data_IF_660132573889
#
_entry.id   IF_660132573889
#
_cell.length_a   1.000
_cell.length_b   1.000
_cell.length_c   1.000
_cell.angle_alpha   90.00
_cell.angle_beta   90.00
_cell.angle_gamma   90.00
#
_symmetry.space_group_name_H-M   'P 1'
#
loop_
_entity.id
_entity.type
_entity.pdbx_description
1 polymer ?
#
# COMPACT_ATOMS: atom_id res chain seq x y z
N UNK A 1 -9.96 -10.25 -13.98
CA UNK A 1 -8.56 -10.46 -13.97
C UNK A 1 -8.04 -8.91 -13.57
N UNK A 2 -6.74 -8.90 -12.98
CA UNK A 2 -6.49 -7.47 -12.66
C UNK A 2 -5.45 -7.53 -13.47
N UNK A 3 -4.86 -6.06 -13.82
CA UNK A 3 -3.92 -5.92 -14.16
C UNK A 3 -3.05 -4.21 -13.40
N UNK A 4 -2.10 -4.54 -14.20
CA UNK A 4 -0.84 -3.05 -12.64
C UNK A 4 -0.23 -2.36 -14.14
N UNK A 5 -0.05 -0.88 -14.04
CA UNK A 5 1.32 -0.43 -15.13
C UNK A 5 0.96 0.88 -14.15
N UNK A 6 2.59 1.40 -14.86
CA UNK A 6 3.11 2.59 -13.51
C UNK A 6 3.42 3.47 -15.05
N UNK A 7 2.60 5.02 -15.18
CA UNK A 7 2.48 5.61 -16.43
C UNK A 7 3.51 7.03 -15.48
N UNK A 8 4.73 7.02 -16.35
CA UNK A 8 5.21 8.42 -16.14
C UNK A 8 5.55 9.58 -17.16
N UNK A 9 5.43 10.50 -17.04
CA UNK A 9 5.51 11.60 -18.02
C UNK A 9 6.51 11.53 -18.57
N UNK A 10 6.63 11.54 -20.30
CA UNK A 10 7.80 11.69 -21.04
C UNK A 10 8.89 13.00 -21.00
N UNK A 11 7.45 14.01 -20.69
CA UNK A 11 7.80 15.40 -21.15
C UNK A 11 8.58 16.37 -19.92
N UNK A 12 9.71 16.91 -20.41
CA UNK A 12 10.43 17.96 -19.53
C UNK A 12 10.02 19.05 -18.94
N UNK A 13 8.65 19.34 -19.40
CA UNK A 13 7.82 20.69 -19.36
C UNK A 13 7.39 21.18 -17.64
N UNK A 14 6.52 22.01 -17.58
CA UNK A 14 5.78 22.59 -16.30
C UNK A 14 5.07 21.13 -15.71
N UNK A 15 4.84 21.51 -14.70
CA UNK A 15 3.76 20.52 -13.94
C UNK A 15 2.81 19.96 -14.79
N UNK A 16 2.37 21.35 -14.75
CA UNK A 16 1.19 21.32 -15.72
C UNK A 16 1.24 20.14 -16.90
N UNK A 17 2.39 20.43 -17.36
CA UNK A 17 2.76 20.19 -19.39
C UNK A 17 2.59 18.36 -18.84
N UNK A 18 3.03 17.81 -17.25
CA UNK A 18 3.07 16.92 -17.13
C UNK A 18 2.14 16.09 -17.05
N UNK A 19 1.44 16.36 -15.98
CA UNK A 19 -0.47 16.40 -15.73
C UNK A 19 -0.99 16.29 -17.44
N UNK A 20 -0.79 17.10 -18.01
CA UNK A 20 -1.52 16.81 -19.39
C UNK A 20 -1.23 15.47 -20.34
N UNK A 21 0.53 15.53 -20.33
CA UNK A 21 0.85 13.92 -20.66
C UNK A 21 -0.14 13.01 -20.10
N UNK A 22 0.14 12.83 -19.02
CA UNK A 22 -0.57 11.47 -18.01
C UNK A 22 -2.14 11.70 -18.09
N UNK A 23 -2.80 12.86 -18.59
CA UNK A 23 -4.21 12.67 -18.83
C UNK A 23 -4.42 11.73 -20.26
N UNK A 24 -3.63 12.48 -21.48
CA UNK A 24 -3.42 11.37 -22.63
C UNK A 24 -2.93 10.12 -22.12
N UNK A 25 -2.11 10.04 -21.74
CA UNK A 25 -1.45 8.56 -21.89
C UNK A 25 -2.24 7.62 -21.04
N UNK A 26 -2.82 8.16 -19.41
CA UNK A 26 -3.86 7.25 -18.77
C UNK A 26 -5.36 7.05 -19.42
N UNK A 27 -5.77 8.01 -20.29
CA UNK A 27 -6.76 7.97 -21.64
C UNK A 27 -6.83 6.58 -22.36
N UNK A 28 -5.60 7.27 -23.54
CA UNK A 28 -5.42 5.83 -23.92
C UNK A 28 -5.11 4.42 -23.52
N UNK A 29 -4.81 4.43 -22.21
CA UNK A 29 -4.21 2.77 -21.14
C UNK A 29 -5.57 2.92 -21.27
N UNK A 30 -6.81 3.24 -20.29
CA UNK A 30 -8.47 2.86 -20.26
C UNK A 30 -9.22 2.61 -21.19
N UNK A 31 -8.85 3.23 -22.42
CA UNK A 31 -9.49 2.77 -23.65
C UNK A 31 -8.89 1.37 -24.18
N UNK A 32 -7.74 0.79 -24.31
CA UNK A 32 -7.53 -0.44 -24.23
C UNK A 32 -7.95 -1.41 -23.39
N UNK A 33 -7.83 -0.96 -21.70
CA UNK A 33 -8.30 -1.87 -21.19
C UNK A 33 -9.81 -2.30 -20.69
N UNK A 34 -10.30 -1.12 -21.89
CA UNK A 34 -12.10 -1.29 -22.01
C UNK A 34 -12.41 -2.65 -22.96
N UNK A 35 -11.43 -2.52 -23.74
CA UNK A 35 -11.76 -3.98 -24.74
C UNK A 35 -11.44 -5.31 -24.17
N UNK A 36 -11.25 -5.29 -22.87
CA UNK A 36 -11.02 -6.31 -21.99
C UNK A 36 -11.78 -6.49 -21.15
N UNK A 37 -12.61 -5.54 -21.16
CA UNK A 37 -14.07 -5.38 -20.05
C UNK A 37 -13.33 -4.97 -18.73
N UNK A 38 -12.19 -4.55 -18.63
CA UNK A 38 -11.42 -4.18 -17.69
C UNK A 38 -11.58 -2.20 -17.01
N UNK A 39 -12.32 -1.87 -15.79
CA UNK A 39 -12.07 -0.44 -15.05
C UNK A 39 -11.30 -0.06 -14.26
N UNK A 40 -11.00 1.11 -13.92
CA UNK A 40 -10.22 1.70 -13.28
C UNK A 40 -10.69 1.26 -11.82
N UNK A 41 -9.73 0.82 -10.80
CA UNK A 41 -10.51 0.49 -9.89
C UNK A 41 -9.56 1.34 -8.30
N UNK A 42 -8.15 1.50 -9.24
CA UNK A 42 -7.54 1.99 -7.88
C UNK A 42 -5.96 2.74 -8.47
N UNK A 43 -5.83 4.09 -7.54
CA UNK A 43 -4.45 4.79 -8.82
C UNK A 43 -3.92 5.80 -7.32
N UNK A 44 -2.55 4.63 -7.37
CA UNK A 44 -1.36 5.71 -6.76
C UNK A 44 -0.88 6.93 -7.14
N UNK A 45 -0.76 8.21 -7.15
CA UNK A 45 0.05 9.10 -7.55
C UNK A 45 1.37 9.76 -6.49
N UNK A 46 2.39 8.94 -7.19
CA UNK A 46 3.76 9.65 -6.09
C UNK A 46 4.06 11.08 -7.04
N UNK A 47 4.23 12.18 -5.70
CA UNK A 47 4.64 13.79 -6.05
C UNK A 47 5.56 13.97 -5.41
N UNK A 48 6.48 14.84 -6.07
CA UNK A 48 8.03 15.13 -5.96
C UNK A 48 8.03 16.06 -5.00
N UNK A 49 6.68 17.21 -4.23
CA UNK A 49 6.07 18.20 -3.76
C UNK A 49 4.52 18.32 -3.37
N UNK A 50 4.20 17.54 -2.73
CA UNK A 50 2.99 17.57 -2.11
C UNK A 50 2.53 18.71 -2.52
N UNK A 51 3.16 19.76 -1.09
CA UNK A 51 2.14 20.71 -1.20
C UNK A 51 1.84 21.79 -1.97
N UNK A 52 3.09 21.88 -3.05
CA UNK A 52 3.19 22.73 -3.82
C UNK A 52 2.47 22.08 -5.18
N UNK A 53 2.00 21.19 -5.43
CA UNK A 53 1.41 20.20 -6.99
C UNK A 53 -0.01 20.08 -6.26
N UNK A 54 -0.34 19.99 -5.20
CA UNK A 54 -1.58 19.40 -4.67
C UNK A 54 -3.06 20.04 -5.71
N UNK A 55 -2.14 21.38 -5.61
CA UNK A 55 -3.50 22.28 -5.61
C UNK A 55 -3.42 22.44 -7.58
N UNK A 56 -2.65 22.26 -8.39
CA UNK A 56 -2.96 22.25 -9.47
C UNK A 56 -2.42 20.71 -10.00
N UNK A 57 -2.49 19.39 -9.53
CA UNK A 57 -3.39 17.99 -9.74
C UNK A 57 -4.62 18.14 -9.81
N UNK A 58 -5.09 18.63 -8.65
CA UNK A 58 -6.57 18.75 -8.37
C UNK A 58 -7.78 19.80 -9.58
N UNK A 59 -7.04 20.76 -9.78
CA UNK A 59 -7.81 21.78 -10.75
C UNK A 59 -7.16 20.81 -12.28
N UNK A 60 -6.58 20.02 -12.50
CA UNK A 60 -6.21 19.23 -13.80
C UNK A 60 -7.56 17.88 -14.34
N UNK A 61 -7.38 18.10 -15.70
CA UNK A 61 -7.93 17.11 -16.25
C UNK A 61 -7.92 15.94 -15.82
N UNK A 62 -6.72 15.13 -15.62
CA UNK A 62 -6.23 13.81 -15.31
C UNK A 62 -7.07 13.53 -13.60
N UNK A 63 -7.21 14.91 -12.82
CA UNK A 63 -7.90 14.10 -11.50
C UNK A 63 -9.45 14.67 -11.95
N UNK A 64 -9.78 15.74 -12.63
CA UNK A 64 -11.33 15.59 -12.46
C UNK A 64 -11.66 14.69 -13.06
N UNK A 65 -11.18 14.17 -14.45
CA UNK A 65 -11.86 12.74 -15.23
C UNK A 65 -11.82 11.44 -14.55
N UNK A 66 -10.75 11.49 -14.34
CA UNK A 66 -10.09 9.90 -13.82
C UNK A 66 -10.34 9.65 -12.60
N UNK A 67 -9.55 10.66 -11.85
CA UNK A 67 -9.18 10.46 -10.54
C UNK A 67 -10.07 10.79 -9.57
N UNK A 68 -10.83 11.73 -9.36
CA UNK A 68 -11.77 12.29 -8.31
C UNK A 68 -12.79 11.33 -7.63
N UNK A 69 -13.04 10.27 -8.67
CA UNK A 69 -14.31 9.15 -8.00
C UNK A 69 -13.61 8.05 -8.19
N UNK A 70 -12.17 7.92 -8.50
CA UNK A 70 -11.64 6.53 -8.16
C UNK A 70 -10.59 6.28 -6.57
N UNK A 71 -10.90 4.88 -5.82
CA UNK A 71 -9.56 4.64 -5.10
C UNK A 71 -8.82 5.77 -5.28
N UNK A 72 -8.00 6.38 -4.78
CA UNK A 72 -6.82 7.07 -4.61
C UNK A 72 -5.79 7.37 -3.74
N UNK A 73 -4.84 7.08 -3.76
CA UNK A 73 -3.98 7.44 -2.75
C UNK A 73 -2.84 8.70 -3.79
N UNK A 74 -2.96 9.35 -2.67
CA UNK A 74 -1.75 10.28 -2.87
C UNK A 74 -0.78 10.82 -2.08
N UNK A 75 0.55 10.74 -2.24
CA UNK A 75 1.87 10.74 -0.93
C UNK A 75 3.09 11.39 -1.53
N UNK A 76 3.69 11.95 -1.35
CA UNK A 76 4.73 12.88 -1.40
C UNK A 76 5.79 11.53 -1.49
N UNK A 77 6.43 11.48 -2.69
CA UNK A 77 7.50 10.47 -2.40
C UNK A 77 8.34 10.12 -3.96
N UNK A 78 9.41 11.11 -4.10
CA UNK A 78 9.69 11.58 -5.19
C UNK A 78 10.34 10.41 -6.05
N UNK A 79 9.34 10.67 -7.45
CA UNK A 79 10.10 9.24 -8.44
C UNK A 79 11.31 9.69 -8.91
N UNK A 80 12.35 8.88 -9.21
CA UNK A 80 13.85 9.26 -9.85
C UNK A 80 14.02 8.60 -10.56
N UNK A 81 12.96 8.95 -11.73
CA UNK A 81 13.17 8.96 -13.32
C UNK A 81 13.01 10.16 -13.75
N UNK A 82 13.31 10.84 -13.57
CA UNK A 82 13.33 12.48 -13.76
C UNK A 82 11.99 13.02 -14.26
N UNK A 83 10.87 12.47 -13.19
CA UNK A 83 9.43 13.08 -13.08
C UNK A 83 9.40 13.84 -12.16
N UNK A 84 8.31 14.38 -12.13
CA UNK A 84 7.78 15.33 -10.47
C UNK A 84 6.60 14.27 -10.29
N UNK A 85 5.75 13.55 -11.06
CA UNK A 85 4.82 12.82 -10.79
C UNK A 85 4.63 11.61 -11.54
N UNK A 86 4.40 10.63 -11.07
CA UNK A 86 3.98 8.95 -11.36
C UNK A 86 2.96 8.46 -10.99
N UNK A 87 2.07 7.52 -11.91
CA UNK A 87 0.89 6.79 -11.33
C UNK A 87 1.28 5.69 -11.35
N UNK A 88 0.65 4.65 -10.24
CA UNK A 88 0.74 3.47 -10.32
C UNK A 88 -0.75 3.33 -10.38
N UNK A 89 -1.56 2.30 -11.35
CA UNK A 89 -2.54 2.12 -11.86
C UNK A 89 -3.23 0.69 -11.90
N UNK A 90 -4.62 0.35 -11.24
CA UNK A 90 -4.81 -0.74 -10.79
C UNK A 90 -6.20 -0.93 -12.43
N UNK A 91 -6.08 -1.46 -13.03
CA UNK A 91 -7.87 -2.11 -13.66
C UNK A 91 -8.02 -3.69 -13.34
N UNK A 92 -9.17 -3.67 -13.48
CA UNK A 92 -10.01 -4.57 -13.13
C UNK A 92 -11.35 -5.07 -13.44
N UNK A 93 -11.52 -6.03 -14.12
CA UNK A 93 -12.32 -6.80 -14.52
C UNK A 93 -13.32 -7.56 -13.95
N UNK A 94 -12.93 -7.60 -12.37
CA UNK A 94 -13.39 -8.61 -10.80
C UNK A 94 -14.66 -7.54 -10.40
N UNK A 95 -15.38 -8.32 -9.99
CA UNK A 95 -16.34 -7.59 -9.23
C UNK A 95 -15.98 -8.21 -7.28
N UNK A 96 -14.93 -8.40 -7.14
CA UNK A 96 -14.50 -8.62 -6.02
C UNK A 96 -14.64 -7.19 -5.09
N UNK A 97 -15.83 -7.14 -4.12
CA UNK A 97 -15.09 -6.22 -3.34
C UNK A 97 -14.08 -5.23 -2.26
N UNK A 98 -12.68 -5.08 -2.87
CA UNK A 98 -12.17 -4.50 -2.26
C UNK A 98 -12.55 -3.35 -1.78
N UNK A 99 -12.42 -2.66 -0.64
CA UNK A 99 -12.79 -1.46 -0.27
C UNK A 99 -11.11 -1.26 0.57
N UNK A 100 -11.32 0.11 -0.41
CA UNK A 100 -9.95 0.89 0.20
C UNK A 100 -10.09 1.84 0.72
N UNK A 101 -9.48 2.42 1.64
CA UNK A 101 -10.01 3.90 2.72
C UNK A 101 -8.54 4.71 2.87
N UNK A 102 -8.33 5.93 1.73
CA UNK A 102 -7.36 6.77 2.16
C UNK A 102 -7.63 7.73 3.05
N UNK A 103 -7.29 7.48 4.17
CA UNK A 103 -7.75 7.92 5.31
C UNK A 103 -6.06 9.51 5.97
N UNK A 104 -7.03 10.57 6.06
CA UNK A 104 -6.05 11.62 5.91
C UNK A 104 -6.73 12.38 7.09
N UNK A 105 -5.74 13.21 7.84
CA UNK A 105 -6.39 14.26 8.93
C UNK A 105 -6.51 15.56 8.12
N UNK A 106 -7.33 16.52 8.43
CA UNK A 106 -6.99 17.91 8.02
C UNK A 106 -6.28 18.42 8.54
N UNK A 107 -5.64 19.66 7.99
CA UNK A 107 -5.03 20.59 8.76
C UNK A 107 -5.19 20.90 10.77
N UNK A 108 -6.62 21.02 10.67
CA UNK A 108 -6.74 21.50 11.77
C UNK A 108 -6.77 20.50 12.79
N UNK A 109 -6.96 19.05 12.54
CA UNK A 109 -7.00 17.99 13.25
C UNK A 109 -5.17 17.50 13.79
N UNK A 110 -4.68 17.74 12.85
CA UNK A 110 -3.17 17.78 12.82
C UNK A 110 -2.28 18.50 13.54
N UNK A 111 -2.75 19.77 13.77
CA UNK A 111 -1.98 20.80 14.20
C UNK A 111 -1.84 20.51 15.35
N UNK A 112 -0.40 20.30 16.17
CA UNK A 112 -0.35 20.41 18.01
C UNK A 112 -0.62 18.88 18.43
N UNK A 113 -0.70 18.14 17.52
CA UNK A 113 -0.88 16.44 17.84
C UNK A 113 0.21 16.06 17.49
N UNK A 114 0.86 15.41 18.10
CA UNK A 114 1.53 13.89 18.37
C UNK A 114 1.93 13.24 17.48
N UNK A 115 2.81 12.76 16.69
CA UNK A 115 2.10 11.27 15.74
C UNK A 115 1.85 10.17 16.23
N UNK A 116 1.70 10.46 17.72
CA UNK A 116 1.31 9.15 18.67
C UNK A 116 -0.89 9.41 18.10
N UNK A 117 -1.05 10.81 18.20
CA UNK A 117 -2.43 11.35 18.50
C UNK A 117 -2.59 10.89 17.27
N UNK A 118 -2.29 11.49 16.73
CA UNK A 118 -2.63 11.77 14.75
C UNK A 118 -2.60 9.81 14.39
N UNK A 119 -1.94 9.03 14.66
CA UNK A 119 -2.25 7.81 14.42
C UNK A 119 -3.40 7.04 14.77
N UNK A 120 -3.81 7.42 16.23
CA UNK A 120 -4.89 7.30 16.72
C UNK A 120 -6.06 7.62 16.35
N UNK A 121 -6.02 9.14 15.69
CA UNK A 121 -7.22 9.66 15.44
C UNK A 121 -7.52 9.04 13.62
N UNK A 122 -6.40 8.60 13.00
CA UNK A 122 -6.72 8.31 11.51
C UNK A 122 -7.26 6.60 11.89
N UNK A 123 -6.98 5.90 13.00
CA UNK A 123 -7.73 4.67 13.06
C UNK A 123 -9.15 4.46 13.59
N UNK A 124 -9.55 6.03 14.31
CA UNK A 124 -10.63 6.13 14.77
C UNK A 124 -11.47 6.76 13.53
N UNK A 125 -11.00 7.51 12.75
CA UNK A 125 -11.82 7.57 11.40
C UNK A 125 -12.25 6.24 10.49
N UNK A 126 -10.97 5.51 10.71
CA UNK A 126 -11.04 4.11 9.84
C UNK A 126 -12.00 3.33 10.80
N UNK A 127 -12.28 3.27 11.65
CA UNK A 127 -13.70 2.95 12.75
C UNK A 127 -14.87 3.19 12.23
N UNK A 128 -14.89 4.43 12.09
CA UNK A 128 -16.32 5.06 12.04
C UNK A 128 -16.95 4.69 10.70
N UNK A 129 -15.53 4.44 9.41
CA UNK A 129 -16.02 3.91 8.27
C UNK A 129 -16.62 2.65 8.58
N UNK A 130 -16.32 1.45 8.83
CA UNK A 130 -16.65 0.44 8.84
C UNK A 130 -17.96 0.35 10.01
N UNK A 131 -17.91 1.44 10.47
CA UNK A 131 -19.17 1.28 11.53
C UNK A 131 -20.68 1.66 10.20
N UNK A 132 -20.37 2.98 9.66
CA UNK A 132 -21.33 3.16 8.79
C UNK A 132 -21.42 2.15 7.43
N UNK A 133 -20.64 1.85 7.36
CA UNK A 133 -20.48 0.47 6.20
C UNK A 133 -21.32 -0.68 6.62
N UNK A 134 -21.32 -1.14 7.94
CA UNK A 134 -22.30 -2.35 8.69
C UNK A 134 -23.52 -1.53 8.89
N UNK A 135 -24.15 -0.55 9.03
CA UNK A 135 -25.04 0.15 9.13
C UNK A 135 -25.35 0.21 7.98
N UNK A 136 -25.22 0.17 6.79
CA UNK A 136 -25.67 0.39 5.39
C UNK A 136 -26.25 -1.08 4.75
N UNK A 137 -25.27 -1.92 5.12
CA UNK A 137 -25.70 -3.64 4.79
C UNK A 137 -26.60 -4.21 6.00
N UNK A 138 -26.99 -3.57 6.78
CA UNK A 138 -27.99 -3.91 7.96
C UNK A 138 -29.02 -3.48 7.01
N UNK A 139 -29.12 -2.30 6.89
CA UNK A 139 -30.36 -1.27 6.20
C UNK A 139 -31.04 -2.23 5.26
N UNK A 140 -29.98 -2.29 4.19
CA UNK A 140 -30.21 -3.14 2.65
C UNK A 140 -30.86 -4.59 3.37
N UNK A 141 -30.42 -5.20 4.12
CA UNK A 141 -31.21 -6.17 4.44
C UNK A 141 -32.37 -6.38 4.91
N UNK A 142 -33.07 -5.11 6.08
CA UNK A 142 -34.26 -5.32 6.87
C UNK A 142 -35.22 -4.80 5.29
N UNK A 143 -34.85 -4.65 4.80
CA UNK A 143 -35.77 -4.20 3.11
C UNK A 143 -36.20 -5.34 2.38
N UNK A 144 -35.24 -6.66 2.91
CA UNK A 144 -36.10 -7.69 2.09
C UNK A 144 -36.38 -9.26 2.77
N UNK A 145 -36.78 -8.87 4.15
CA UNK A 145 -37.02 -10.00 5.46
C UNK A 145 -38.48 -9.94 5.12
N UNK A 146 -39.05 -9.84 3.99
CA UNK A 146 -40.10 -10.33 4.06
C UNK A 146 -39.98 -11.93 3.46
N UNK A 147 -39.08 -12.72 3.21
CA UNK A 147 -39.06 -14.01 2.90
C UNK A 147 -38.70 -15.16 4.01
N UNK A 148 -38.97 -14.92 5.35
CA UNK A 148 -38.63 -15.81 6.30
C UNK A 148 -37.58 -16.53 6.38
N UNK A 149 -36.14 -16.38 5.95
CA UNK A 149 -35.18 -16.90 5.75
C UNK A 149 -34.14 -16.57 6.83
N UNK A 150 -33.96 -17.17 8.58
CA UNK A 150 -33.04 -16.73 9.25
C UNK A 150 -31.81 -16.60 8.50
N UNK A 151 -30.81 -15.74 7.90
CA UNK A 151 -29.52 -15.73 7.97
C UNK A 151 -28.62 -15.51 8.88
N UNK A 152 -27.38 -16.05 9.79
CA UNK A 152 -26.36 -15.92 10.21
C UNK A 152 -26.09 -14.14 10.40
N UNK A 153 -26.76 -13.53 11.08
CA UNK A 153 -26.40 -11.60 10.75
C UNK A 153 -24.96 -11.72 11.17
N UNK A 154 -24.95 -12.40 12.18
CA UNK A 154 -23.34 -12.23 13.22
C UNK A 154 -21.95 -12.40 12.02
N UNK A 155 -21.89 -13.10 11.43
CA UNK A 155 -21.28 -13.60 10.33
C UNK A 155 -20.77 -12.00 8.95
N UNK A 156 -21.68 -10.96 9.15
CA UNK A 156 -21.52 -10.11 8.03
C UNK A 156 -21.21 -8.63 8.79
N UNK A 157 -21.31 -8.66 9.74
CA UNK A 157 -20.40 -7.37 10.27
C UNK A 157 -18.60 -7.61 10.33
N UNK A 158 -18.11 -6.81 9.56
CA UNK A 158 -16.85 -6.12 9.44
C UNK A 158 -16.14 -5.62 10.55
N UNK A 159 -15.51 -6.02 10.70
CA UNK A 159 -14.04 -5.70 11.63
C UNK A 159 -12.94 -5.74 11.41
N UNK A 160 -11.87 -4.78 12.32
CA UNK A 160 -10.40 -5.10 11.55
C UNK A 160 -9.73 -6.60 12.06
N UNK A 161 -10.00 -6.90 12.56
CA UNK A 161 -9.27 -8.10 13.09
C UNK A 161 -9.70 -9.15 11.87
N UNK A 162 -11.34 -9.36 11.32
CA UNK A 162 -11.28 -10.44 10.18
C UNK A 162 -11.22 -9.81 9.11
N UNK A 163 -11.82 -8.46 9.07
CA UNK A 163 -11.61 -7.84 7.62
C UNK A 163 -10.39 -7.10 6.98
N UNK A 164 -9.35 -6.02 7.58
CA UNK A 164 -8.32 -5.53 7.30
C UNK A 164 -7.38 -6.69 6.84
N UNK A 165 -7.22 -6.29 5.83
CA UNK A 165 -5.99 -7.42 5.22
C UNK A 165 -4.62 -6.72 4.70
N UNK A 166 -4.45 -5.45 4.74
CA UNK A 166 -3.60 -4.95 3.96
C UNK A 166 -3.51 -2.83 4.79
N UNK A 167 -2.51 -2.48 4.83
CA UNK A 167 -2.57 -1.14 5.65
C UNK A 167 -1.07 -0.72 4.78
N UNK A 168 -1.39 0.53 4.56
CA UNK A 168 0.11 1.48 3.92
C UNK A 168 0.02 2.33 5.07
N UNK A 169 1.24 3.03 5.83
CA UNK A 169 1.64 4.04 6.62
C UNK A 169 2.65 4.85 5.91
N UNK A 170 2.04 6.12 5.38
CA UNK A 170 2.93 6.85 4.61
C UNK A 170 3.65 8.17 5.91
N UNK A 171 5.06 8.26 6.55
CA UNK A 171 5.15 8.86 7.91
C UNK A 171 6.22 9.83 7.11
N UNK A 172 5.46 11.47 7.53
CA UNK A 172 6.58 12.56 7.53
C UNK A 172 7.33 12.46 8.43
N UNK A 173 8.54 12.62 8.13
CA UNK A 173 10.04 12.36 8.60
C UNK A 173 10.26 11.19 9.41
N UNK A 174 10.27 10.15 8.81
CA UNK A 174 10.35 9.13 9.37
C UNK A 174 10.81 8.69 10.59
N UNK A 175 12.16 9.51 10.49
CA UNK A 175 13.52 9.48 11.10
C UNK A 175 12.96 10.01 12.90
N UNK A 176 11.83 10.87 12.90
CA UNK A 176 11.35 11.60 13.94
C UNK A 176 9.66 11.35 14.34
N UNK A 177 9.04 11.04 13.69
CA UNK A 177 7.84 10.36 13.89
C UNK A 177 7.43 8.88 14.19
N UNK A 178 8.16 8.10 13.43
CA UNK A 178 8.13 6.68 13.17
C UNK A 178 7.75 5.69 14.73
N UNK A 179 8.52 5.92 16.32
CA UNK A 179 8.32 5.55 17.45
C UNK A 179 6.98 5.65 18.09
N UNK A 180 6.44 7.13 17.63
CA UNK A 180 4.99 7.48 18.05
C UNK A 180 3.91 7.31 16.55
N UNK A 181 4.35 6.53 16.15
CA UNK A 181 3.74 5.91 14.94
C UNK A 181 3.04 4.17 15.37
N UNK A 182 4.56 3.76 15.55
CA UNK A 182 4.74 2.23 15.83
C UNK A 182 4.17 2.10 17.10
N UNK A 183 3.90 3.03 18.19
CA UNK A 183 3.49 2.75 19.51
C UNK A 183 2.11 2.52 19.41
N UNK A 184 1.90 3.82 18.46
CA UNK A 184 0.08 3.55 18.32
C UNK A 184 -0.53 2.78 17.85
N UNK A 185 0.10 2.15 16.36
CA UNK A 185 -0.16 1.49 15.71
C UNK A 185 -0.38 0.01 16.68
N UNK A 186 0.59 -0.32 17.26
CA UNK A 186 0.70 -1.70 18.04
C UNK A 186 -0.17 -1.70 19.32
N UNK A 187 -0.95 -0.46 19.62
CA UNK A 187 -1.70 0.04 20.89
C UNK A 187 -2.82 -0.33 20.46
N UNK A 188 -3.37 0.44 19.33
CA UNK A 188 -4.45 -0.07 18.58
C UNK A 188 -5.05 -2.09 17.89
N UNK A 189 -3.69 -2.62 17.79
CA UNK A 189 -3.57 -3.84 16.97
C UNK A 189 -3.88 -4.66 18.35
N UNK A 190 -3.57 -4.79 18.98
CA UNK A 190 -3.50 -4.90 20.41
C UNK A 190 -5.11 -4.86 20.71
N UNK A 191 -5.63 -3.62 21.30
CA UNK A 191 -7.38 -3.72 21.35
C UNK A 191 -8.29 -4.48 20.47
N UNK A 192 -7.78 -4.62 19.62
CA UNK A 192 -8.60 -5.37 18.22
C UNK A 192 -8.31 -6.45 18.00
N UNK A 193 -7.67 -7.29 18.85
CA UNK A 193 -7.43 -8.77 19.35
C UNK A 193 -6.15 -8.76 17.92
N UNK A 194 -5.72 -8.03 17.36
CA UNK A 194 -4.77 -8.26 16.42
C UNK A 194 -3.07 -8.48 17.13
N UNK A 195 -3.18 -9.86 17.71
CA UNK A 195 -1.80 -9.53 18.42
C UNK A 195 -0.93 -10.97 18.18
N UNK A 196 0.53 -11.62 18.92
CA UNK A 196 1.38 -12.00 18.28
C UNK A 196 0.72 -13.99 18.32
N UNK A 197 -0.74 -13.89 19.16
CA UNK A 197 -1.24 -15.13 19.37
C UNK A 197 -2.23 -15.56 18.30
N UNK A 198 -2.71 -14.18 18.03
CA UNK A 198 -3.88 -14.54 16.85
C UNK A 198 -3.03 -14.30 15.68
N UNK A 199 -2.95 -13.27 14.98
CA UNK A 199 -1.96 -12.47 14.13
C UNK A 199 -2.10 -11.26 13.53
N UNK A 200 -1.08 -10.90 12.35
CA UNK A 200 -1.20 -9.63 12.27
C UNK A 200 -2.01 -9.45 10.92
N UNK A 201 -1.50 -8.01 9.93
CA UNK A 201 -1.61 -8.52 8.77
C UNK A 201 -0.50 -7.75 8.06
N UNK A 202 -0.75 -7.44 6.58
CA UNK A 202 0.13 -7.19 5.73
C UNK A 202 0.68 -5.78 5.96
N UNK A 203 1.48 -4.75 6.05
CA UNK A 203 1.88 -3.61 6.16
C UNK A 203 2.77 -3.06 6.00
N UNK A 204 3.18 -1.74 5.15
CA UNK A 204 4.70 -1.15 4.88
C UNK A 204 4.55 0.07 6.05
N UNK A 205 4.88 0.34 6.46
CA UNK A 205 5.48 1.76 6.97
C UNK A 205 6.80 2.83 6.92
N UNK A 206 6.72 3.20 6.07
CA UNK A 206 7.34 4.23 5.09
C UNK A 206 7.91 5.65 5.35
N UNK A 207 8.79 6.15 4.90
CA UNK A 207 8.72 7.54 4.57
C UNK A 207 7.69 7.88 3.41
N UNK A 208 6.88 9.40 3.66
CA UNK A 208 6.40 9.60 2.60
C UNK A 208 5.17 11.00 3.33
N UNK A 209 5.32 12.00 3.13
CA UNK A 209 4.37 12.98 3.01
C UNK A 209 3.02 12.52 2.82
N UNK A 210 2.43 13.76 3.28
CA UNK A 210 0.75 14.35 2.75
C UNK A 210 0.65 15.47 2.44
N UNK A 211 -0.34 15.74 1.78
CA UNK A 211 -0.29 17.29 1.04
C UNK A 211 -0.76 18.23 2.05
N UNK A 212 -0.99 17.89 3.69
CA UNK A 212 -1.82 18.49 4.75
C UNK A 212 -1.17 18.70 5.27
N UNK A 213 -0.61 19.77 5.90
CA UNK A 213 -0.07 20.85 6.59
C UNK A 213 0.23 19.98 8.06
N UNK A 214 1.09 20.24 8.59
CA UNK A 214 1.30 19.35 10.09
C UNK A 214 1.02 18.21 10.43
N UNK A 215 0.97 17.06 9.21
CA UNK A 215 0.11 15.80 9.24
C UNK A 215 1.74 15.09 9.46
N UNK A 216 1.70 14.26 10.69
CA UNK A 216 2.90 13.38 10.95
C UNK A 216 2.80 11.97 9.98
N UNK A 217 2.17 11.96 9.50
CA UNK A 217 1.89 10.57 8.40
C UNK A 217 -0.10 10.45 7.91
N UNK A 218 -0.05 9.73 6.96
CA UNK A 218 -1.33 9.33 5.86
C UNK A 218 -1.34 7.35 6.15
N UNK A 219 -2.64 7.23 6.30
CA UNK A 219 -2.95 5.83 5.96
C UNK A 219 -3.79 5.65 5.00
N UNK A 220 -3.54 4.41 4.43
CA UNK A 220 -4.19 3.42 2.98
C UNK A 220 -4.53 2.32 4.08
N UNK A 221 -6.22 2.27 3.73
CA UNK A 221 -6.84 0.84 4.73
C UNK A 221 -7.35 0.23 3.30
N UNK A 222 -6.72 -1.26 3.24
CA UNK A 222 -7.25 -2.14 2.22
C UNK A 222 -8.45 -3.41 3.26
N UNK A 223 -9.62 -3.38 3.15
CA UNK A 223 -10.73 -3.77 3.85
C UNK A 223 -11.13 -5.01 2.77
N UNK A 224 -11.33 -6.40 3.29
CA UNK A 224 -12.03 -7.23 1.95
C UNK A 224 -13.29 -7.90 2.80
N UNK A 225 -14.87 -7.45 2.85
CA UNK A 225 -15.78 -7.83 2.85
C UNK A 225 -15.94 -9.55 2.92
N UNK A 226 -16.74 -9.93 3.90
CA UNK A 226 -16.76 -11.67 3.85
C UNK A 226 -15.83 -12.53 3.54
N UNK A 227 -14.47 -12.20 3.78
CA UNK A 227 -13.34 -13.10 3.42
C UNK A 227 -13.54 -13.38 5.13
N UNK A 228 -12.89 -14.89 4.77
CA UNK A 228 -13.20 -16.36 5.75
C UNK A 228 -11.83 -16.11 6.32
N UNK A 229 -11.71 -16.73 7.54
CA UNK A 229 -10.27 -16.90 7.83
C UNK A 229 -9.01 -18.09 7.46
N UNK A 230 -9.75 -18.80 6.54
CA UNK A 230 -9.32 -19.84 5.65
C UNK A 230 -9.20 -19.83 4.56
N UNK A 231 -9.55 -18.22 3.83
CA UNK A 231 -8.82 -18.06 2.75
C UNK A 231 -7.45 -17.10 3.04
N UNK A 232 -7.34 -16.49 4.24
CA UNK A 232 -6.44 -16.01 4.60
C UNK A 232 -4.90 -16.95 4.86
N UNK A 233 -4.02 -16.61 4.52
CA UNK A 233 -2.42 -16.78 4.70
C UNK A 233 -1.37 -16.10 4.75
N UNK A 234 -0.65 -15.92 6.45
CA UNK A 234 0.13 -15.21 7.06
C UNK A 234 1.49 -15.27 6.27
N UNK A 235 2.33 -14.97 5.46
CA UNK A 235 3.27 -16.01 5.16
C UNK A 235 4.33 -15.64 5.87
N UNK A 236 5.16 -16.59 5.74
CA UNK A 236 6.48 -16.80 6.58
C UNK A 236 7.39 -17.14 5.81
N UNK A 237 8.61 -16.96 5.99
CA UNK A 237 9.99 -17.17 5.55
C UNK A 237 10.89 -17.28 6.79
N UNK A 238 11.03 -17.91 7.99
CA UNK A 238 11.74 -18.53 8.78
C UNK A 238 13.61 -18.62 8.96
N UNK A 239 13.62 -18.95 7.90
CA UNK A 239 15.55 -19.47 7.55
C UNK A 239 16.15 -18.23 7.13
N UNK A 240 15.22 -17.16 6.49
CA UNK A 240 15.67 -15.97 5.93
C UNK A 240 14.89 -14.60 6.86
N UNK A 241 13.76 -14.41 7.77
CA UNK A 241 13.34 -13.33 8.21
C UNK A 241 12.64 -13.78 9.49
N UNK A 242 12.91 -13.30 10.74
CA UNK A 242 12.20 -13.48 11.65
C UNK A 242 10.72 -12.48 11.40
N UNK A 243 10.15 -13.31 12.61
CA UNK A 243 8.60 -12.62 12.81
C UNK A 243 9.00 -11.28 13.40
N UNK A 244 8.04 -10.65 13.44
CA UNK A 244 7.91 -8.98 13.35
C UNK A 244 7.79 -8.34 14.49
N UNK A 245 7.10 -9.24 15.39
CA UNK A 245 7.02 -8.79 17.05
C UNK A 245 8.20 -8.96 18.10
N UNK A 246 8.96 -10.01 17.49
CA UNK A 246 10.03 -9.77 18.12
C UNK A 246 11.33 -8.54 18.36
N UNK A 247 10.79 -7.55 17.15
CA UNK A 247 11.65 -6.66 17.22
C UNK A 247 10.63 -5.13 17.52
N UNK A 248 9.29 -5.68 18.20
CA UNK A 248 8.53 -4.48 18.69
C UNK A 248 7.27 -4.03 17.32
N UNK A 249 6.99 -4.40 15.99
CA UNK A 249 6.54 -4.24 15.48
C UNK A 249 5.07 -4.74 15.11
N UNK A 250 3.95 -4.55 14.99
CA UNK A 250 2.78 -5.31 15.00
C UNK A 250 2.73 -5.66 13.71
N UNK A 251 2.79 -6.29 12.78
CA UNK A 251 2.36 -6.46 11.17
C UNK A 251 2.72 -8.26 10.54
N UNK A 252 2.79 -8.35 9.53
CA UNK A 252 2.75 -9.35 8.96
C UNK A 252 3.81 -9.56 7.53
N UNK A 253 4.45 -10.25 7.58
CA UNK A 253 5.65 -10.67 6.28
C UNK A 253 4.65 -10.06 5.15
N UNK A 254 3.54 -10.75 4.90
CA UNK A 254 2.90 -11.23 3.76
C UNK A 254 1.46 -11.24 4.35
N UNK A 255 0.76 -11.41 3.47
CA UNK A 255 -0.74 -11.99 3.36
C UNK A 255 -1.15 -12.40 2.26
N UNK A 256 -1.26 -13.71 2.01
CA UNK A 256 -2.11 -13.97 0.77
C UNK A 256 -3.65 -14.16 0.98
N UNK A 257 -4.25 -14.02 0.05
CA UNK A 257 -6.10 -14.15 0.27
C UNK A 257 -5.92 -14.91 -1.04
N UNK A 258 -7.17 -15.93 -0.46
CA UNK A 258 -7.71 -17.03 -1.40
C UNK A 258 -8.82 -16.43 -1.96
N UNK A 259 -9.28 -16.35 -3.44
CA UNK A 259 -10.41 -15.67 -3.55
C UNK A 259 -11.25 -16.78 -4.69
N UNK A 260 -12.31 -16.43 -5.12
CA UNK A 260 -12.80 -17.52 -5.81
C UNK A 260 -12.26 -17.87 -7.24
N UNK A 261 -11.70 -16.92 -8.11
CA UNK A 261 -10.70 -16.99 -9.56
C UNK A 261 -9.39 -16.92 -9.34
N UNK A 262 -8.76 -16.67 -8.05
CA UNK A 262 -7.01 -15.87 -7.93
C UNK A 262 -7.14 -15.90 -6.54
N UNK A 263 -5.43 -15.71 -6.49
CA UNK A 263 -5.17 -15.63 -5.58
C UNK A 263 -3.88 -14.20 -5.28
N UNK A 264 -4.12 -14.02 -4.68
CA UNK A 264 -3.27 -12.00 -4.37
C UNK A 264 -2.58 -12.52 -3.03
N UNK A 265 -1.65 -11.91 -3.03
CA UNK A 265 0.06 -11.63 -1.77
C UNK A 265 -0.27 -10.41 -1.84
N UNK A 266 0.19 -10.02 -0.81
CA UNK A 266 0.55 -8.66 -0.32
C UNK A 266 1.46 -8.66 0.23
N UNK A 267 2.91 -8.41 0.10
CA UNK A 267 4.07 -8.23 0.17
C UNK A 267 4.58 -7.16 1.30
N UNK A 268 4.30 -7.70 2.38
CA UNK A 268 5.05 -5.85 3.16
C UNK A 268 6.21 -5.31 2.97
N UNK A 269 6.61 -4.16 3.20
CA UNK A 269 8.22 -3.68 3.20
C UNK A 269 8.84 -4.26 3.95
N UNK A 270 10.02 -4.84 2.92
CA UNK A 270 10.97 -5.99 3.09
C UNK A 270 12.23 -5.12 3.29
N UNK A 271 12.99 -5.70 3.59
CA UNK A 271 14.46 -4.65 3.51
C UNK A 271 15.85 -5.81 3.64
N UNK A 272 16.49 -5.55 3.80
CA UNK A 272 18.08 -6.60 3.62
C UNK A 272 18.49 -6.88 5.39
N UNK A 273 17.54 -8.06 5.69
CA UNK A 273 17.86 -8.64 6.99
C UNK A 273 18.13 -9.79 7.01
N UNK A 274 18.56 -10.45 8.08
CA UNK A 274 18.46 -12.31 8.07
C UNK A 274 17.28 -12.57 8.88
N UNK A 275 17.37 -14.02 8.71
CA UNK A 275 16.53 -14.51 10.26
C UNK A 275 16.73 -13.91 11.78
N UNK A 276 17.34 -13.28 12.12
CA UNK A 276 17.79 -12.74 13.32
C UNK A 276 17.13 -11.23 13.34
N UNK A 277 16.92 -10.76 12.30
CA UNK A 277 16.23 -9.57 11.85
C UNK A 277 17.38 -8.16 12.28
N UNK A 278 18.88 -8.96 11.61
CA UNK A 278 20.02 -8.22 11.62
C UNK A 278 20.14 -7.37 10.30
N UNK A 279 20.91 -6.41 10.40
CA UNK A 279 20.99 -5.65 8.74
C UNK A 279 22.04 -6.71 8.05
N UNK A 280 21.46 -7.10 6.77
CA UNK A 280 22.94 -7.26 6.43
C UNK A 280 24.05 -6.55 5.20
N UNK A 281 24.10 -6.78 4.72
CA UNK A 281 25.25 -5.66 4.29
C UNK A 281 25.22 -4.33 3.84
N UNK A 282 25.86 -4.17 5.02
CA UNK A 282 25.40 -2.55 5.61
C UNK A 282 26.20 -1.55 4.59
N UNK A 283 25.65 -0.46 4.40
CA UNK A 283 26.33 0.10 3.10
C UNK A 283 26.81 -0.05 1.81
N UNK A 284 25.75 -1.46 1.37
CA UNK A 284 26.09 -2.11 0.21
C UNK A 284 25.09 -2.16 -0.68
N UNK A 285 24.40 -1.35 -1.30
CA UNK A 285 23.25 -1.32 -1.96
C UNK A 285 23.00 -2.57 -2.43
N UNK A 286 23.92 -2.72 -3.70
CA UNK A 286 23.33 -3.96 -4.25
C UNK A 286 23.39 -5.09 -3.90
N UNK A 287 24.11 -5.79 -3.14
CA UNK A 287 24.07 -6.38 -2.12
C UNK A 287 23.45 -6.78 -1.38
N UNK A 288 22.90 -5.21 -0.37
CA UNK A 288 21.10 -5.17 -0.22
C UNK A 288 20.17 -5.73 -1.20
N UNK A 289 20.08 -4.86 -2.24
CA UNK A 289 18.78 -5.13 -2.82
C UNK A 289 18.59 -6.95 -3.55
N UNK A 290 19.98 -7.20 -3.59
CA UNK A 290 20.08 -9.03 -3.88
C UNK A 290 19.09 -9.85 -2.81
N UNK A 291 19.79 -9.48 -1.43
CA UNK A 291 19.07 -10.01 -0.02
C UNK A 291 17.82 -9.49 -0.11
N UNK A 292 17.13 -8.52 -0.29
CA UNK A 292 15.91 -8.25 -0.19
C UNK A 292 14.56 -8.96 -1.21
N UNK A 293 15.72 -9.41 -2.30
CA UNK A 293 14.77 -10.33 -3.50
C UNK A 293 14.82 -11.35 -3.03
N UNK A 294 15.78 -12.18 -2.46
CA UNK A 294 15.97 -13.14 -2.25
C UNK A 294 14.70 -13.26 -0.93
N UNK A 295 14.49 -12.18 -0.09
CA UNK A 295 13.77 -12.57 1.45
C UNK A 295 12.07 -12.63 0.77
N UNK A 296 11.82 -11.37 -0.33
CA UNK A 296 10.82 -12.06 -1.16
C UNK A 296 10.26 -13.06 -1.76
N UNK A 297 11.82 -13.48 -2.59
CA UNK A 297 11.27 -14.58 -2.92
C UNK A 297 10.76 -15.82 -1.77
N UNK A 298 11.63 -15.70 -0.93
CA UNK A 298 11.50 -16.87 0.07
C UNK A 298 9.69 -16.50 0.53
N UNK A 299 9.15 -15.72 0.67
CA UNK A 299 7.94 -15.41 1.15
C UNK A 299 7.30 -15.57 -0.31
N UNK A 300 7.04 -15.36 -1.22
CA UNK A 300 6.08 -15.95 -2.12
C UNK A 300 6.58 -17.31 -2.07
N UNK A 301 7.26 -18.33 -2.43
CA UNK A 301 7.12 -19.55 -2.09
C UNK A 301 6.25 -20.15 -0.91
N UNK A 302 6.55 -19.56 0.01
CA UNK A 302 5.26 -20.16 1.24
C UNK A 302 4.08 -20.13 1.07
N UNK A 303 3.99 -18.90 0.39
CA UNK A 303 2.65 -18.80 -0.09
C UNK A 303 2.03 -19.42 -1.38
N UNK A 304 2.50 -20.29 -2.08
CA UNK A 304 3.01 -21.17 -3.27
C UNK A 304 2.92 -20.68 -4.68
N UNK A 305 3.53 -19.03 -4.21
CA UNK A 305 3.87 -18.08 -5.77
C UNK A 305 5.02 -18.02 -6.31
N UNK A 306 5.95 -17.67 -7.23
CA UNK A 306 6.84 -17.29 -7.22
C UNK A 306 7.41 -15.38 -7.99
N UNK A 307 8.19 -15.09 -8.15
CA UNK A 307 8.73 -13.87 -8.59
C UNK A 307 8.25 -13.80 -9.77
N UNK A 308 7.89 -14.86 -10.84
CA UNK A 308 7.11 -14.41 -11.93
C UNK A 308 5.75 -14.05 -11.93
N UNK A 309 5.02 -14.52 -10.86
CA UNK A 309 3.43 -13.85 -10.78
C UNK A 309 3.21 -12.19 -9.83
N UNK A 310 4.50 -11.80 -9.65
CA UNK A 310 4.84 -10.19 -9.33
C UNK A 310 4.19 -9.52 -10.19
N UNK A 311 3.34 -8.39 -9.97
CA UNK A 311 2.27 -7.80 -10.70
C UNK A 311 3.12 -6.38 -10.88
N UNK A 312 3.87 -5.97 -9.80
CA UNK A 312 5.04 -4.44 -9.72
C UNK A 312 5.25 -4.65 -8.16
N UNK A 313 6.59 -3.55 -8.49
CA UNK A 313 7.19 -3.57 -7.38
C UNK A 313 7.26 -2.28 -7.12
N UNK A 314 7.14 -1.83 -5.45
CA UNK A 314 7.61 -0.12 -5.22
C UNK A 314 8.61 -0.18 -4.49
N UNK A 315 9.77 0.58 -4.81
CA UNK A 315 10.85 0.55 -4.26
C UNK A 315 11.77 1.60 -3.67
N UNK A 316 11.75 1.82 -2.44
CA UNK A 316 12.11 3.31 -1.81
C UNK A 316 13.11 3.03 -1.32
N UNK A 317 14.18 4.03 -2.10
CA UNK A 317 15.42 4.34 -1.83
C UNK A 317 15.66 5.79 -0.03
N UNK A 318 16.58 5.29 0.44
CA UNK A 318 17.24 6.02 1.02
C UNK A 318 18.04 7.25 0.69
N UNK A 319 18.26 6.72 -0.54
CA UNK A 319 20.01 7.56 -1.26
C UNK A 319 19.39 7.57 -2.33
N UNK A 320 19.56 9.10 -3.11
CA UNK A 320 19.25 9.24 -4.30
C UNK A 320 20.19 8.83 -5.31
N UNK A 321 21.30 8.36 -4.62
CA UNK A 321 23.01 7.93 -5.76
C UNK A 321 22.62 6.78 -5.73
N UNK A 322 21.91 5.77 -4.72
CA UNK A 322 21.54 4.49 -5.35
C UNK A 322 21.00 4.75 -6.06
N UNK A 323 20.03 5.16 -7.06
CA UNK A 323 19.24 5.41 -8.01
C UNK A 323 19.21 4.19 -8.98
N UNK A 324 20.42 4.57 -9.69
CA UNK A 324 21.02 3.93 -10.93
C UNK A 324 21.81 2.36 -11.01
N UNK A 325 22.13 2.21 -9.66
CA UNK A 325 22.50 1.00 -9.57
C UNK A 325 21.37 -0.02 -9.05
N UNK A 326 20.06 -0.13 -8.32
CA UNK A 326 19.25 -0.15 -8.45
C UNK A 326 18.06 -0.83 -9.83
N UNK A 327 18.13 0.55 -10.29
CA UNK A 327 17.09 0.69 -11.70
C UNK A 327 18.03 -0.70 -12.50
N UNK A 328 19.43 -0.24 -12.83
CA UNK A 328 20.26 -1.26 -13.81
C UNK A 328 19.70 -2.98 -13.16
N UNK A 329 19.95 -3.05 -11.83
CA UNK A 329 19.49 -4.54 -11.70
C UNK A 329 17.93 -4.72 -11.83
N UNK A 330 16.82 -3.76 -11.67
CA UNK A 330 15.95 -4.48 -11.74
C UNK A 330 15.53 -4.61 -13.09
N UNK A 331 16.68 -4.02 -14.26
CA UNK A 331 16.34 -3.91 -15.72
C UNK A 331 16.97 -4.99 -16.25
N UNK A 332 17.75 -5.71 -15.84
CA UNK A 332 18.77 -7.33 -15.74
C UNK A 332 17.67 -7.94 -15.15
N UNK A 333 17.31 -7.92 -14.02
CA UNK A 333 16.59 -9.32 -13.51
C UNK A 333 15.30 -9.08 -13.37
N UNK A 334 14.40 -8.77 -13.63
CA UNK A 334 12.58 -8.03 -13.64
C UNK A 334 12.46 -7.39 -14.93
N UNK A 335 12.64 -7.03 -15.89
CA UNK A 335 12.44 -6.53 -16.64
C UNK A 335 11.02 -6.31 -17.40
N UNK A 336 10.40 -7.42 -17.28
CA UNK A 336 9.13 -7.78 -17.35
C UNK A 336 7.88 -7.31 -16.40
N UNK A 337 8.40 -6.59 -15.21
CA UNK A 337 7.82 -6.69 -14.12
C UNK A 337 7.57 -4.99 -14.47
N UNK A 338 6.34 -4.14 -14.25
CA UNK A 338 7.07 -2.85 -13.69
C UNK A 338 7.21 -2.56 -12.56
N UNK A 339 7.91 -1.53 -12.28
CA UNK A 339 8.53 -1.34 -10.83
C UNK A 339 8.33 0.54 -10.80
N UNK A 340 8.54 1.17 -10.10
CA UNK A 340 8.54 2.49 -9.61
C UNK A 340 9.81 2.45 -8.04
N UNK A 341 10.49 3.08 -8.58
CA UNK A 341 11.53 3.76 -7.58
C UNK A 341 11.53 5.12 -7.32
N UNK A 342 11.15 5.50 -6.31
CA UNK A 342 11.15 6.88 -5.42
C UNK A 342 11.95 7.08 -4.17
N UNK A 343 12.17 8.28 -3.61
CA UNK A 343 13.02 9.01 -2.74
C UNK A 343 11.78 8.47 -1.53
N UNK A 344 12.29 8.43 -0.31
CA UNK A 344 11.86 7.57 0.56
C UNK A 344 12.61 6.95 1.72
N UNK A 345 12.40 7.44 2.76
CA UNK A 345 13.14 7.12 3.95
C UNK A 345 12.90 5.71 4.69
N UNK A 346 13.38 4.88 4.29
CA UNK A 346 13.26 3.62 5.45
C UNK A 346 13.33 3.44 6.79
N UNK A 347 12.34 2.75 7.64
CA UNK A 347 12.38 2.94 9.37
C UNK A 347 13.63 2.89 9.75
N UNK A 348 14.09 2.06 9.31
CA UNK A 348 15.87 1.68 10.02
C UNK A 348 17.22 2.45 8.97
N UNK A 349 17.79 3.07 9.90
CA UNK A 349 19.21 3.88 9.26
C UNK A 349 19.78 3.02 8.28
N UNK A 350 20.29 1.86 8.77
CA UNK A 350 21.12 0.62 8.12
C UNK A 350 20.74 0.09 7.02
N UNK A 351 19.26 0.21 6.50
CA UNK A 351 18.68 -0.01 5.36
C UNK A 351 18.58 0.95 4.31
N UNK A 352 19.17 0.66 3.37
CA UNK A 352 19.46 1.59 2.39
C UNK A 352 18.49 1.66 1.14
N UNK A 353 17.36 0.06 1.24
CA UNK A 353 16.60 -0.22 0.32
C UNK A 353 15.22 -0.55 1.18
N UNK A 354 14.12 -0.28 0.44
CA UNK A 354 13.12 -1.52 0.97
C UNK A 354 11.90 -1.50 -0.31
N UNK A 355 11.12 -2.69 -0.01
CA UNK A 355 10.60 -2.74 -1.42
C UNK A 355 9.03 -3.56 -1.06
N UNK A 356 8.05 -3.51 -1.81
CA UNK A 356 6.88 -3.97 -1.45
C UNK A 356 6.61 -4.68 -2.84
N UNK A 357 5.75 -5.46 -2.81
CA UNK A 357 5.20 -5.91 -4.13
C UNK A 357 3.49 -6.62 -4.18
N UNK A 358 3.03 -6.70 -4.88
CA UNK A 358 1.48 -7.41 -5.03
C UNK A 358 1.93 -8.47 -6.07
N UNK A 359 1.63 -9.61 -5.89
CA UNK A 359 2.00 -11.12 -6.75
C UNK A 359 0.04 -11.43 -6.62
N UNK A 360 -0.02 -12.18 -8.15
CA UNK A 360 -1.27 -12.92 -8.10
C UNK A 360 -1.11 -14.14 -9.08
N UNK A 361 -2.04 -14.89 -8.53
CA UNK A 361 -1.48 -16.40 -9.43
C UNK A 361 -3.52 -17.14 -9.13
#
# INVERSE_FOLDING_TARGET
MDKYTILSPESKGSFNDRLNFLYLKLGNYLDTEKIENRTLQYCKIFLSDSQNQIKELEDSLLYQEFLANTNLTIVEQAPLNDSKVSLLVKTTSDDVPLLFHSIRLTEEEATGKTSYEQTRMLFDKYFQILKNENEACRNENEGVENSGIQRDTEEKVMTMERNLVRTWIYVTDIDVNYQGVVKAHNDVFDQQGLTANTHYIASTGIGGATPVRHAALGIDFLTVPNIKEEDKKYLQALDHLNPTHEYGVAFERGTRLTLPDKQIYFISGTASIDKHGQVMYEGDIVRQTGRLLENIGALLKDGGATMNDIQYFIIYLRDLSDHHAVEKMMQQFYPQIPHIIVEAKVCQPGWLIEMECIAEK
#
